data_IF_895257104390
#
_entry.id   IF_895257104390
#
_cell.length_a   1.000
_cell.length_b   1.000
_cell.length_c   1.000
_cell.angle_alpha   90.00
_cell.angle_beta   90.00
_cell.angle_gamma   90.00
#
_symmetry.space_group_name_H-M   'P 1'
#
loop_
_entity.id
_entity.type
_entity.pdbx_description
1 polymer ?
#
# COMPACT_ATOMS: atom_id res chain seq x y z
N UNK A 1 15.02 58.12 -13.23
CA UNK A 1 14.43 56.36 -12.74
C UNK A 1 13.83 56.85 -11.39
N UNK A 2 12.60 56.01 -10.83
CA UNK A 2 12.54 56.24 -9.53
C UNK A 2 13.10 54.98 -8.67
N UNK A 3 13.76 55.72 -7.13
CA UNK A 3 13.89 54.58 -5.85
C UNK A 3 13.00 53.69 -6.07
N UNK A 4 13.55 52.16 -5.70
CA UNK A 4 12.27 51.00 -5.36
C UNK A 4 12.00 51.52 -4.04
N UNK A 5 10.80 50.81 -4.23
CA UNK A 5 10.09 51.16 -2.42
C UNK A 5 10.46 50.38 -1.87
N UNK A 6 10.42 51.00 -0.47
CA UNK A 6 10.77 49.78 0.71
C UNK A 6 10.05 48.42 0.98
N UNK A 7 9.41 48.29 0.55
CA UNK A 7 8.16 47.07 0.45
C UNK A 7 9.23 46.05 -1.13
N UNK A 8 9.49 46.76 -2.46
CA UNK A 8 9.54 46.30 -3.36
C UNK A 8 11.09 45.34 -2.53
N UNK A 9 12.26 46.08 -2.35
CA UNK A 9 13.73 46.29 -1.97
C UNK A 9 13.53 44.85 -1.15
N UNK A 10 12.61 44.95 0.45
CA UNK A 10 12.12 43.94 1.16
C UNK A 10 11.62 42.71 0.87
N UNK A 11 10.61 42.44 -0.16
CA UNK A 11 10.45 41.27 -0.93
C UNK A 11 11.26 41.31 -1.68
N UNK A 12 11.84 42.05 -2.81
CA UNK A 12 13.40 41.11 -3.62
C UNK A 12 14.02 40.31 -2.64
N UNK A 13 14.40 41.15 -1.85
CA UNK A 13 15.76 40.71 -0.51
C UNK A 13 14.93 39.37 -0.19
N UNK A 14 13.80 38.95 0.34
CA UNK A 14 13.17 37.69 0.70
C UNK A 14 13.62 36.88 -0.74
N UNK A 15 13.11 36.89 -1.59
CA UNK A 15 12.96 36.06 -3.01
C UNK A 15 14.61 35.70 -2.98
N UNK A 16 15.73 37.22 -3.26
CA UNK A 16 17.20 36.71 -3.25
C UNK A 16 17.70 35.65 -2.33
N UNK A 17 17.29 35.75 -1.12
CA UNK A 17 17.92 35.24 0.25
C UNK A 17 17.27 33.65 0.26
N UNK A 18 15.94 33.28 -0.71
CA UNK A 18 15.30 32.08 -0.46
C UNK A 18 15.79 30.92 -1.62
N UNK A 19 16.19 31.95 -2.97
CA UNK A 19 16.50 31.18 -3.83
C UNK A 19 17.81 31.30 -4.34
N UNK A 20 18.82 31.94 -3.03
CA UNK A 20 20.40 32.20 -3.03
C UNK A 20 21.11 32.83 -4.16
N UNK A 21 20.49 33.94 -4.99
CA UNK A 21 20.33 34.34 -5.76
C UNK A 21 20.90 35.81 -5.50
N UNK A 22 21.49 36.91 -6.48
CA UNK A 22 21.93 38.11 -5.76
C UNK A 22 21.20 39.43 -6.06
N UNK A 23 21.19 40.02 -5.70
CA UNK A 23 20.09 41.44 -5.82
C UNK A 23 20.72 41.96 -7.16
N UNK A 24 19.90 42.11 -8.00
CA UNK A 24 20.45 43.52 -8.64
C UNK A 24 21.11 44.83 -8.34
N UNK A 25 22.31 44.91 -8.91
CA UNK A 25 23.02 46.48 -8.41
C UNK A 25 22.41 47.73 -8.36
N UNK A 26 21.90 47.91 -9.52
CA UNK A 26 21.05 49.06 -9.06
C UNK A 26 19.44 48.93 -8.68
N UNK A 27 18.97 49.80 -7.51
CA UNK A 27 17.94 49.27 -6.63
C UNK A 27 17.13 50.47 -7.43
N UNK A 28 16.46 50.54 -8.62
CA UNK A 28 15.63 51.40 -9.29
C UNK A 28 14.26 50.70 -8.75
N UNK A 29 13.19 51.39 -9.55
CA UNK A 29 11.65 50.75 -9.46
C UNK A 29 11.64 49.61 -10.43
N UNK A 30 11.79 49.93 -11.66
CA UNK A 30 11.92 49.21 -12.54
C UNK A 30 12.85 47.57 -12.47
N UNK A 31 14.30 48.21 -12.02
CA UNK A 31 15.21 46.84 -12.07
C UNK A 31 14.42 45.46 -10.48
N UNK A 32 14.18 46.47 -10.00
CA UNK A 32 13.20 45.71 -8.57
C UNK A 32 11.81 44.67 -9.05
N UNK A 33 11.06 45.52 -9.94
CA UNK A 33 10.01 45.00 -10.51
C UNK A 33 10.70 43.66 -10.94
N UNK A 34 11.26 43.91 -12.20
CA UNK A 34 12.06 43.21 -13.12
C UNK A 34 12.57 41.80 -12.19
N UNK A 35 13.41 42.31 -11.39
CA UNK A 35 13.97 40.78 -10.34
C UNK A 35 12.56 40.45 -9.63
N UNK A 36 11.69 40.77 -8.95
CA UNK A 36 10.69 40.42 -8.93
C UNK A 36 9.79 39.11 -9.03
N UNK A 37 9.65 40.18 -10.99
CA UNK A 37 8.68 39.42 -11.79
C UNK A 37 9.20 38.36 -12.40
N UNK A 38 10.40 38.16 -12.59
CA UNK A 38 11.50 36.80 -12.89
C UNK A 38 11.56 35.48 -11.91
N UNK A 39 11.64 36.13 -10.53
CA UNK A 39 11.50 35.04 -10.03
C UNK A 39 10.55 34.69 -9.23
N UNK A 40 9.71 35.69 -9.09
CA UNK A 40 8.56 35.55 -8.10
C UNK A 40 7.64 33.93 -8.13
N UNK A 41 8.01 33.09 -9.14
CA UNK A 41 7.01 31.88 -9.11
C UNK A 41 8.10 30.94 -8.94
N UNK A 42 9.33 30.80 -9.16
CA UNK A 42 10.02 29.96 -8.12
C UNK A 42 10.24 29.55 -6.82
N UNK A 43 10.05 31.59 -6.06
CA UNK A 43 9.99 31.36 -4.68
C UNK A 43 8.74 31.05 -4.01
N UNK A 44 7.58 31.33 -4.75
CA UNK A 44 6.37 31.16 -4.43
C UNK A 44 6.25 29.09 -4.67
N UNK A 45 6.81 28.69 -5.44
CA UNK A 45 6.73 27.25 -5.40
C UNK A 45 7.87 26.51 -4.36
N UNK A 46 8.82 27.16 -4.08
CA UNK A 46 9.86 26.78 -2.38
C UNK A 46 8.79 26.97 -1.39
N UNK A 47 7.95 28.11 -1.69
CA UNK A 47 7.40 28.58 -0.26
C UNK A 47 6.40 27.61 0.07
N UNK A 48 5.32 27.20 -1.20
CA UNK A 48 4.37 26.42 -1.03
C UNK A 48 4.76 25.27 -0.66
N UNK A 49 5.39 24.69 -1.04
CA UNK A 49 6.10 23.37 -0.97
C UNK A 49 6.90 23.28 0.63
N UNK A 50 7.73 23.93 1.32
CA UNK A 50 7.92 24.35 2.75
C UNK A 50 6.71 24.44 3.87
N UNK A 51 5.80 25.13 3.42
CA UNK A 51 4.42 25.52 3.94
C UNK A 51 3.23 24.33 3.83
N UNK A 52 3.29 23.71 3.09
CA UNK A 52 2.63 21.99 2.69
C UNK A 52 3.29 21.11 3.62
N UNK A 53 4.10 20.99 3.76
CA UNK A 53 4.91 19.76 4.31
C UNK A 53 5.00 19.67 6.14
N UNK A 54 4.45 21.90 6.79
CA UNK A 54 4.40 21.84 7.83
C UNK A 54 2.86 21.72 8.21
N UNK A 55 1.71 22.08 6.98
CA UNK A 55 0.76 22.16 7.20
C UNK A 55 0.44 20.70 7.55
N UNK A 56 0.96 19.64 6.29
CA UNK A 56 0.73 17.93 6.83
C UNK A 56 1.00 17.37 8.05
N UNK A 57 1.80 17.89 8.62
CA UNK A 57 2.66 17.64 9.96
C UNK A 57 1.91 18.24 10.97
N UNK A 58 1.25 19.44 11.06
CA UNK A 58 1.09 20.31 12.44
C UNK A 58 -0.50 20.47 12.30
N UNK A 59 -1.24 20.16 11.17
CA UNK A 59 -2.65 20.68 11.09
C UNK A 59 -3.47 19.11 11.28
N UNK A 60 -4.27 18.66 11.76
CA UNK A 60 -4.88 17.41 11.63
C UNK A 60 -6.14 17.46 10.74
N UNK A 61 -5.52 16.67 10.12
CA UNK A 61 -7.26 16.20 9.38
C UNK A 61 -8.68 16.18 9.68
N UNK A 62 -8.51 15.71 11.61
CA UNK A 62 -9.97 15.37 12.07
C UNK A 62 -10.82 16.65 12.58
N UNK A 63 -9.63 17.73 12.27
CA UNK A 63 -10.48 18.98 12.16
C UNK A 63 -11.40 19.34 10.83
N UNK A 64 -11.18 18.95 9.90
CA UNK A 64 -11.79 19.33 8.63
C UNK A 64 -12.87 17.98 8.75
N UNK A 65 -12.66 17.21 8.95
CA UNK A 65 -13.41 16.18 8.38
C UNK A 65 -14.96 16.52 8.93
N UNK A 66 -15.55 17.21 10.11
CA UNK A 66 -16.89 17.58 10.50
C UNK A 66 -16.97 19.20 9.33
N UNK A 67 -16.25 19.59 9.47
CA UNK A 67 -16.39 20.94 8.35
C UNK A 67 -16.46 20.51 7.03
N UNK A 68 -16.62 19.56 6.41
CA UNK A 68 -16.85 19.18 4.92
C UNK A 68 -18.16 18.59 4.76
N UNK A 69 -19.07 18.70 6.31
CA UNK A 69 -20.01 17.61 6.60
C UNK A 69 -20.42 16.58 7.18
N UNK A 70 -19.17 15.63 7.36
CA UNK A 70 -19.27 14.61 7.96
C UNK A 70 -19.27 14.17 9.39
N UNK A 71 -19.82 13.17 9.48
CA UNK A 71 -19.95 12.86 11.55
C UNK A 71 -18.91 11.64 11.41
N UNK A 72 -18.04 12.20 12.48
CA UNK A 72 -16.67 10.97 12.53
C UNK A 72 -17.33 9.91 13.30
N UNK A 73 -16.87 8.97 12.93
CA UNK A 73 -17.29 7.80 13.99
C UNK A 73 -16.04 6.86 13.80
N UNK A 74 -15.35 6.16 14.82
CA UNK A 74 -14.39 5.61 15.18
C UNK A 74 -14.61 4.00 14.69
N UNK A 75 -13.62 3.45 14.12
CA UNK A 75 -13.31 2.44 13.40
C UNK A 75 -12.30 1.60 14.40
N UNK A 76 -13.14 0.49 15.44
CA UNK A 76 -12.48 -0.64 16.00
C UNK A 76 -11.71 0.29 17.21
N UNK A 77 -10.29 -0.36 17.45
CA UNK A 77 -9.52 -0.31 18.24
C UNK A 77 -8.00 0.66 17.97
N UNK A 78 -8.20 0.83 16.26
CA UNK A 78 -6.82 1.11 15.55
C UNK A 78 -6.34 3.00 14.98
N UNK A 79 -7.30 3.36 16.27
CA UNK A 79 -7.38 4.55 16.00
C UNK A 79 -7.79 5.42 14.61
N UNK A 80 -8.30 4.27 13.68
CA UNK A 80 -8.76 4.95 12.56
C UNK A 80 -10.04 5.69 12.85
N UNK A 81 -10.43 6.47 12.15
CA UNK A 81 -12.31 7.21 11.58
C UNK A 81 -12.42 6.87 10.43
N UNK A 82 -13.80 6.45 10.79
CA UNK A 82 -14.69 6.57 9.47
C UNK A 82 -15.59 7.71 9.18
N UNK A 83 -16.97 7.78 8.46
CA UNK A 83 -18.15 9.04 8.73
C UNK A 83 -19.28 7.72 8.71
N UNK A 84 -20.00 8.56 9.34
CA UNK A 84 -21.30 8.14 9.10
C UNK A 84 -22.13 7.69 8.22
N UNK A 85 -21.49 8.72 7.03
CA UNK A 85 -22.51 9.25 6.18
C UNK A 85 -21.68 8.75 4.59
N UNK A 86 -20.33 8.03 5.01
CA UNK A 86 -19.20 7.12 4.11
C UNK A 86 -18.68 6.18 5.05
N UNK A 87 -19.11 5.22 4.77
CA UNK A 87 -18.01 4.31 5.78
C UNK A 87 -17.13 3.84 4.82
N UNK A 88 -16.91 3.87 3.23
CA UNK A 88 -15.70 3.90 2.48
C UNK A 88 -15.05 5.05 2.99
N UNK A 89 -14.88 6.01 3.40
CA UNK A 89 -14.05 7.68 3.86
C UNK A 89 -13.27 6.87 5.28
N UNK A 90 -11.93 6.35 5.22
CA UNK A 90 -11.13 6.29 6.09
C UNK A 90 -10.26 7.25 6.15
N UNK A 91 -10.40 7.80 7.90
CA UNK A 91 -9.17 8.82 7.94
C UNK A 91 -8.28 8.35 9.19
N UNK A 92 -6.68 8.66 9.14
CA UNK A 92 -5.61 7.87 9.37
C UNK A 92 -5.34 9.19 10.52
N UNK A 93 -5.90 9.56 11.65
CA UNK A 93 -5.04 10.80 12.09
C UNK A 93 -3.59 10.35 12.72
N UNK A 94 -2.87 9.24 12.77
CA UNK A 94 -1.20 9.14 12.64
C UNK A 94 -0.60 9.53 11.63
N UNK A 95 -1.10 9.66 10.52
CA UNK A 95 -0.70 9.50 9.32
C UNK A 95 -1.19 11.46 8.40
N UNK A 96 -1.94 11.61 9.06
CA UNK A 96 -2.30 12.78 8.70
C UNK A 96 -3.24 12.51 7.39
N UNK A 97 -3.57 11.69 6.94
CA UNK A 97 -4.11 11.78 5.54
C UNK A 97 -5.85 10.73 5.92
N UNK A 98 -6.76 10.42 4.55
CA UNK A 98 -7.53 9.51 4.91
C UNK A 98 -7.50 9.01 2.98
N UNK A 99 -8.20 8.21 2.82
CA UNK A 99 -8.53 7.16 1.51
C UNK A 99 -10.38 6.97 1.46
N UNK A 100 -10.72 7.63 0.25
CA UNK A 100 -12.32 7.35 0.36
C UNK A 100 -12.01 6.23 -0.98
N UNK A 101 -12.25 4.84 -0.38
CA UNK A 101 -12.32 3.43 -0.78
C UNK A 101 -13.49 3.39 -2.25
N UNK A 102 -14.79 3.97 -1.90
CA UNK A 102 -15.85 3.88 -2.86
C UNK A 102 -15.23 4.92 -4.40
N UNK A 103 -14.27 5.81 -3.67
CA UNK A 103 -14.22 6.71 -5.01
C UNK A 103 -12.79 6.70 -5.88
N UNK A 104 -11.93 5.97 -4.90
CA UNK A 104 -10.71 5.49 -5.59
C UNK A 104 -9.57 6.85 -5.17
N UNK A 105 -9.95 7.89 -4.06
CA UNK A 105 -9.39 9.07 -3.70
C UNK A 105 -8.48 8.71 -2.44
N UNK A 106 -7.14 9.18 -2.32
CA UNK A 106 -7.25 9.51 -0.96
C UNK A 106 -5.77 10.65 -1.16
N UNK A 107 -5.28 10.95 -0.59
CA UNK A 107 -4.71 12.59 -0.29
C UNK A 107 -4.47 12.74 1.39
N UNK A 108 -3.40 14.04 1.52
CA UNK A 108 -3.25 14.82 3.29
C UNK A 108 -4.30 15.54 3.29
N UNK A 109 -4.58 16.06 4.62
CA UNK A 109 -5.17 16.98 4.93
C UNK A 109 -5.64 18.48 4.32
N UNK A 110 -4.47 18.39 3.17
CA UNK A 110 -4.44 19.51 2.08
C UNK A 110 -5.03 19.10 1.12
N UNK A 111 -5.29 17.89 0.54
CA UNK A 111 -6.26 17.26 -0.42
C UNK A 111 -7.38 17.33 -0.19
N UNK A 112 -7.67 16.66 1.68
CA UNK A 112 -9.12 16.94 1.98
C UNK A 112 -9.84 18.34 1.64
N UNK A 113 -8.82 18.80 2.19
CA UNK A 113 -10.10 20.74 2.44
C UNK A 113 -9.74 21.02 0.65
N UNK A 114 -8.99 20.78 -0.16
CA UNK A 114 -9.19 21.26 -1.52
C UNK A 114 -9.77 20.58 -1.56
N UNK A 115 -10.36 19.35 -2.15
CA UNK A 115 -11.65 18.76 -2.51
C UNK A 115 -12.80 18.87 -1.97
N UNK A 116 -13.34 18.57 -0.38
CA UNK A 116 -14.43 18.69 -0.04
C UNK A 116 -15.13 19.86 1.14
N UNK A 117 -14.05 20.84 1.09
CA UNK A 117 -14.36 22.21 1.54
C UNK A 117 -14.12 23.09 0.43
N UNK A 118 -13.46 23.50 -0.44
CA UNK A 118 -13.11 24.60 -1.61
C UNK A 118 -13.33 24.33 -2.90
N UNK A 119 -13.58 22.87 -3.55
CA UNK A 119 -14.29 22.47 -4.41
C UNK A 119 -12.66 22.39 -5.40
N UNK A 120 -11.71 22.05 -5.01
CA UNK A 120 -10.53 22.03 -6.17
C UNK A 120 -9.77 23.09 -5.71
N UNK A 121 -9.75 24.18 -5.25
CA UNK A 121 -9.44 25.78 -5.07
C UNK A 121 -8.08 25.50 -3.92
N UNK A 122 -7.03 24.66 -4.23
CA UNK A 122 -5.41 24.70 -3.44
C UNK A 122 -5.42 25.58 -3.15
N UNK A 123 -5.34 26.86 -3.72
CA UNK A 123 -5.00 28.25 -3.09
C UNK A 123 -5.71 28.98 -1.66
N UNK A 124 -7.05 28.38 -1.58
CA UNK A 124 -7.72 28.87 -0.58
C UNK A 124 -7.71 27.80 0.76
N UNK A 125 -7.53 26.47 -0.03
CA UNK A 125 -7.22 25.64 1.40
C UNK A 125 -5.69 25.55 2.14
N UNK A 126 -4.80 26.11 1.52
CA UNK A 126 -3.48 26.46 1.94
C UNK A 126 -3.49 27.80 2.24
N UNK A 127 -4.44 29.10 1.98
CA UNK A 127 -4.43 30.26 3.22
C UNK A 127 -5.13 29.60 3.89
N UNK A 128 -6.19 28.74 4.24
CA UNK A 128 -6.62 28.74 5.68
C UNK A 128 -6.12 27.88 6.60
N UNK A 129 -5.66 26.79 6.42
CA UNK A 129 -4.67 25.91 6.23
C UNK A 129 -3.94 26.59 7.14
N UNK A 130 -2.83 27.75 6.72
CA UNK A 130 -2.23 28.23 6.86
C UNK A 130 -2.14 29.35 8.13
N UNK A 131 -3.87 29.79 8.65
CA UNK A 131 -3.95 30.81 9.21
C UNK A 131 -4.33 30.01 10.35
N UNK A 132 -4.92 28.52 10.53
CA UNK A 132 -4.95 27.46 11.41
C UNK A 132 -3.27 27.49 11.87
N UNK A 133 -2.24 26.96 10.95
CA UNK A 133 -1.46 27.19 11.52
C UNK A 133 -0.46 27.67 12.64
N UNK A 134 -1.02 29.30 12.42
CA UNK A 134 -0.32 30.43 13.24
C UNK A 134 -1.50 30.45 14.04
N UNK A 135 -2.30 29.73 14.38
CA UNK A 135 -3.32 29.94 15.80
C UNK A 135 -2.80 28.82 16.57
N UNK A 136 -2.60 29.58 18.12
CA UNK A 136 -2.18 28.51 18.42
C UNK A 136 -3.45 27.80 19.31
N UNK A 137 -4.24 27.93 18.85
CA UNK A 137 -5.36 27.10 19.54
C UNK A 137 -6.03 25.82 18.72
N UNK A 138 -4.93 25.28 17.53
CA UNK A 138 -5.03 24.10 17.19
C UNK A 138 -3.77 23.54 16.79
N UNK A 139 -2.78 23.83 17.77
CA UNK A 139 -1.86 22.77 18.35
C UNK A 139 -2.39 21.86 19.42
N UNK A 140 -3.29 20.95 18.86
CA UNK A 140 -4.17 20.11 19.41
C UNK A 140 -2.75 19.27 19.80
N UNK A 141 -2.48 18.92 21.36
CA UNK A 141 -1.64 18.53 21.81
C UNK A 141 -2.77 17.02 21.62
N UNK A 142 -2.23 15.82 19.98
CA UNK A 142 -2.64 14.82 19.86
C UNK A 142 -1.15 14.52 20.01
N UNK A 143 -0.64 14.76 21.52
CA UNK A 143 -0.12 13.19 21.88
C UNK A 143 -0.83 12.43 22.53
N UNK A 144 -0.82 11.87 21.16
CA UNK A 144 -1.81 10.31 21.28
C UNK A 144 -0.46 9.60 21.47
N UNK A 145 0.18 9.37 22.90
CA UNK A 145 0.93 8.37 23.29
C UNK A 145 0.03 7.43 22.74
N UNK A 146 0.70 6.19 22.15
CA UNK A 146 -0.04 4.91 21.83
C UNK A 146 0.03 4.59 23.39
N UNK A 147 -0.99 4.43 24.48
CA UNK A 147 -1.15 3.55 25.65
C UNK A 147 -1.28 2.37 24.47
N UNK A 148 0.70 2.10 24.63
CA UNK A 148 -0.08 0.62 24.78
C UNK A 148 -0.62 -0.39 25.85
N UNK A 149 -1.97 -0.35 25.04
CA UNK A 149 -2.89 -1.18 25.60
C UNK A 149 -2.25 -2.59 24.76
N UNK A 150 -1.74 -3.65 25.76
CA UNK A 150 -1.93 -5.14 25.34
C UNK A 150 -3.28 -5.45 24.69
N UNK A 151 -3.79 -5.53 23.91
CA UNK A 151 -5.00 -5.83 23.47
C UNK A 151 -4.49 -7.08 23.56
N UNK A 152 -5.86 -7.58 24.08
CA UNK A 152 -6.28 -9.10 23.61
C UNK A 152 -5.83 -9.61 22.44
N UNK A 153 -5.05 -10.77 21.88
CA UNK A 153 -5.79 -10.91 20.07
C UNK A 153 -7.20 -10.86 20.13
N UNK A 154 -7.40 -10.10 18.82
CA UNK A 154 -8.66 -9.83 18.57
C UNK A 154 -9.19 -12.05 17.86
N UNK A 155 -10.53 -12.02 18.24
CA UNK A 155 -10.94 -13.29 17.95
C UNK A 155 -11.17 -13.04 15.95
N UNK A 156 -10.71 -13.59 15.30
CA UNK A 156 -11.07 -13.63 13.79
C UNK A 156 -12.62 -13.65 13.31
N UNK A 157 -13.04 -12.72 12.92
CA UNK A 157 -14.94 -12.74 12.70
C UNK A 157 -15.00 -13.62 11.49
N UNK A 158 -15.31 -14.59 11.43
CA UNK A 158 -15.90 -15.48 10.14
C UNK A 158 -16.76 -15.16 9.47
N UNK A 159 -17.40 -14.83 8.34
CA UNK A 159 -19.05 -14.78 8.10
C UNK A 159 -18.99 -16.04 7.81
N UNK A 160 -20.68 -16.53 7.98
CA UNK A 160 -21.17 -17.73 7.66
C UNK A 160 -20.70 -18.42 6.42
N UNK A 161 -20.70 -19.55 6.45
CA UNK A 161 -19.97 -20.28 5.04
C UNK A 161 -21.90 -20.58 4.41
N UNK A 162 -21.56 -20.67 3.44
CA UNK A 162 -23.17 -21.29 2.79
C UNK A 162 -22.60 -22.52 2.94
N UNK A 163 -23.67 -23.46 2.31
CA UNK A 163 -24.01 -24.59 2.03
C UNK A 163 -23.12 -25.32 0.42
N UNK A 164 -23.09 -24.31 -0.52
CA UNK A 164 -22.71 -24.83 -1.84
C UNK A 164 -21.25 -23.50 -2.23
N UNK A 165 -20.71 -24.41 -2.70
CA UNK A 165 -19.18 -23.68 -3.26
C UNK A 165 -19.70 -23.08 -5.47
N UNK A 166 -20.46 -22.96 -6.03
CA UNK A 166 -20.98 -22.79 -7.11
C UNK A 166 -20.71 -21.63 -7.84
N UNK A 167 -20.59 -20.78 -6.85
CA UNK A 167 -20.28 -19.19 -7.50
C UNK A 167 -18.67 -18.77 -7.36
N UNK A 168 -18.31 -19.65 -6.27
CA UNK A 168 -16.73 -19.43 -5.83
C UNK A 168 -15.98 -20.19 -6.69
N UNK A 169 -16.20 -21.73 -7.15
CA UNK A 169 -15.82 -22.38 -8.34
C UNK A 169 -15.70 -21.63 -9.78
N UNK A 170 -16.92 -21.46 -10.04
CA UNK A 170 -17.44 -20.57 -11.16
C UNK A 170 -16.49 -19.73 -11.04
N UNK A 171 -16.11 -19.00 -10.55
CA UNK A 171 -15.28 -17.57 -10.59
C UNK A 171 -14.03 -17.80 -10.88
N UNK A 172 -13.46 -18.28 -10.00
CA UNK A 172 -12.39 -19.20 -9.88
C UNK A 172 -11.81 -19.97 -11.16
N UNK A 173 -12.54 -20.51 -11.04
CA UNK A 173 -12.31 -21.59 -12.58
C UNK A 173 -12.56 -21.02 -13.74
N UNK A 174 -13.39 -19.90 -14.13
CA UNK A 174 -13.69 -19.47 -15.60
C UNK A 174 -13.79 -18.42 -15.59
N UNK A 175 -13.12 -17.08 -14.52
CA UNK A 175 -13.26 -15.83 -14.73
C UNK A 175 -12.14 -16.00 -14.51
N UNK A 176 -11.52 -16.66 -13.45
CA UNK A 176 -9.92 -15.93 -13.03
C UNK A 176 -8.98 -17.06 -13.73
N UNK A 177 -9.19 -18.16 -14.19
CA UNK A 177 -9.00 -19.32 -15.53
C UNK A 177 -7.50 -19.61 -13.80
N UNK A 178 -8.46 -19.61 -12.27
CA UNK A 178 -6.99 -20.81 -11.89
C UNK A 178 -7.48 -21.78 -11.73
N UNK A 179 -6.31 -23.24 -11.60
CA UNK A 179 -6.39 -24.91 -11.76
C UNK A 179 -7.40 -25.50 -10.76
N UNK A 180 -8.40 -25.61 -11.48
CA UNK A 180 -9.27 -26.48 -10.84
C UNK A 180 -9.19 -27.17 -9.20
N UNK A 181 -7.87 -27.94 -9.16
CA UNK A 181 -7.21 -28.64 -8.18
C UNK A 181 -7.00 -27.89 -7.38
N UNK A 182 -6.04 -26.26 -7.84
CA UNK A 182 -5.64 -25.38 -6.70
C UNK A 182 -6.94 -25.04 -5.83
N UNK A 183 -8.22 -24.95 -6.28
CA UNK A 183 -9.62 -24.00 -6.03
C UNK A 183 -9.94 -25.48 -5.04
N UNK A 184 -9.83 -26.72 -5.15
CA UNK A 184 -10.32 -27.53 -4.49
C UNK A 184 -9.29 -28.46 -3.30
N UNK A 185 -7.85 -27.93 -3.58
CA UNK A 185 -6.80 -27.94 -2.39
C UNK A 185 -7.19 -27.41 -1.08
N UNK A 186 -7.59 -25.90 -1.81
CA UNK A 186 -7.98 -24.78 -1.11
C UNK A 186 -9.45 -24.76 -0.01
N UNK A 187 -10.48 -25.33 -1.05
CA UNK A 187 -11.21 -25.84 0.40
C UNK A 187 -10.92 -26.85 1.00
N UNK A 188 -10.44 -27.95 0.63
CA UNK A 188 -10.25 -29.15 1.34
C UNK A 188 -9.21 -28.77 2.89
N UNK A 189 -8.14 -27.73 2.62
CA UNK A 189 -7.90 -27.11 3.58
C UNK A 189 -8.24 -26.31 4.75
N UNK A 190 -9.76 -26.05 4.34
CA UNK A 190 -10.50 -25.34 4.64
C UNK A 190 -10.45 -23.58 4.80
N UNK A 191 -9.16 -23.32 3.77
CA UNK A 191 -8.51 -22.12 3.29
C UNK A 191 -9.43 -21.27 2.47
N UNK A 192 -10.52 -21.74 1.78
CA UNK A 192 -11.64 -20.94 0.59
C UNK A 192 -12.38 -21.41 1.21
N UNK A 193 -13.90 -20.85 1.28
CA UNK A 193 -15.30 -21.09 1.46
C UNK A 193 -16.28 -20.13 0.65
N UNK A 194 -17.51 -20.09 0.83
CA UNK A 194 -18.11 -19.01 0.12
C UNK A 194 -19.24 -18.51 1.08
N UNK A 195 -19.00 -17.40 0.93
CA UNK A 195 -20.35 -16.86 2.21
C UNK A 195 -21.86 -17.02 1.55
N UNK A 196 -22.52 -16.48 2.50
CA UNK A 196 -24.09 -16.39 2.12
C UNK A 196 -24.26 -15.27 1.31
N UNK A 197 -23.38 -14.30 0.84
CA UNK A 197 -24.04 -13.44 -0.42
C UNK A 197 -23.12 -13.86 -1.25
N UNK A 198 -22.18 -15.04 -1.82
CA UNK A 198 -21.76 -15.79 -2.83
C UNK A 198 -20.38 -15.50 -2.85
N UNK A 199 -19.63 -14.60 -1.75
CA UNK A 199 -18.28 -13.87 -2.24
C UNK A 199 -17.06 -15.06 -1.69
N UNK A 200 -15.72 -15.21 -2.13
CA UNK A 200 -15.12 -15.87 -2.19
C UNK A 200 -14.28 -15.40 -0.20
N UNK A 201 -14.88 -16.25 0.62
CA UNK A 201 -13.66 -16.21 1.81
C UNK A 201 -12.92 -16.71 1.96
N UNK A 202 -11.46 -16.00 2.14
CA UNK A 202 -9.74 -17.09 2.16
C UNK A 202 -9.45 -16.84 3.26
N UNK A 203 -9.20 -17.78 3.90
CA UNK A 203 -8.68 -18.32 5.42
C UNK A 203 -7.26 -17.94 5.50
N UNK A 204 -6.91 -18.15 6.32
CA UNK A 204 -5.07 -18.38 6.54
C UNK A 204 -5.04 -19.15 7.97
N UNK A 205 -4.45 -19.93 8.34
CA UNK A 205 -4.25 -20.09 9.68
C UNK A 205 -3.07 -20.51 10.36
N UNK A 206 -2.77 -20.37 11.80
CA UNK A 206 -1.61 -20.65 12.24
C UNK A 206 -1.99 -21.53 13.51
N UNK A 207 -1.50 -23.05 13.69
CA UNK A 207 -2.11 -24.09 14.70
C UNK A 207 -3.49 -24.50 14.72
N UNK A 208 -3.85 -24.56 13.21
CA UNK A 208 -5.52 -24.86 13.23
C UNK A 208 -6.13 -23.43 13.76
N UNK A 209 -5.63 -22.52 14.28
CA UNK A 209 -6.59 -21.32 14.37
C UNK A 209 -6.04 -19.84 13.76
N UNK A 210 -7.52 -19.51 13.24
CA UNK A 210 -7.33 -18.93 12.03
C UNK A 210 -7.55 -17.29 12.48
N UNK A 211 -5.85 -17.34 11.64
CA UNK A 211 -5.17 -15.24 12.12
C UNK A 211 -5.88 -14.84 11.10
N UNK A 212 -5.72 -14.60 9.68
CA UNK A 212 -6.14 -13.88 8.97
C UNK A 212 -7.47 -14.19 7.82
N UNK A 213 -7.96 -13.21 7.36
CA UNK A 213 -8.84 -13.63 5.99
C UNK A 213 -9.62 -12.44 5.23
N UNK A 214 -9.72 -12.87 3.99
CA UNK A 214 -10.14 -11.66 3.42
C UNK A 214 -11.08 -12.16 2.13
N UNK A 215 -11.94 -10.99 1.48
CA UNK A 215 -12.95 -10.80 1.15
C UNK A 215 -12.73 -10.64 -0.49
N UNK A 216 -13.15 -11.56 -1.32
CA UNK A 216 -13.60 -11.37 -2.91
C UNK A 216 -14.93 -11.29 -3.49
N UNK A 217 -15.49 -10.34 -3.93
CA UNK A 217 -16.69 -10.55 -4.73
C UNK A 217 -16.31 -11.41 -5.89
N UNK A 218 -17.77 -12.38 -6.11
CA UNK A 218 -17.61 -13.13 -7.43
C UNK A 218 -18.40 -12.16 -8.40
N UNK A 219 -19.04 -11.24 -8.19
CA UNK A 219 -19.67 -10.30 -9.18
C UNK A 219 -18.29 -9.89 -9.98
N UNK A 220 -18.19 -10.15 -11.20
CA UNK A 220 -17.47 -9.42 -12.17
C UNK A 220 -17.59 -7.88 -12.37
N UNK A 221 -19.03 -7.72 -12.27
CA UNK A 221 -19.02 -5.62 -12.61
C UNK A 221 -18.79 -5.22 -11.67
N UNK A 222 -19.04 -5.33 -10.49
CA UNK A 222 -18.88 -4.43 -8.95
C UNK A 222 -17.62 -5.49 -8.42
N UNK A 223 -16.54 -4.60 -8.38
CA UNK A 223 -15.39 -5.06 -7.77
C UNK A 223 -15.57 -5.08 -6.06
N UNK A 224 -15.70 -5.98 -5.48
CA UNK A 224 -15.69 -5.89 -3.89
C UNK A 224 -14.60 -6.66 -3.39
N UNK A 225 -13.86 -6.21 -2.71
CA UNK A 225 -12.70 -6.99 -1.24
C UNK A 225 -12.08 -6.01 -0.73
N UNK A 226 -11.70 -6.76 0.66
CA UNK A 226 -11.08 -6.64 1.83
C UNK A 226 -11.17 -7.52 2.89
N UNK A 227 -10.42 -6.82 3.99
CA UNK A 227 -10.12 -7.93 4.81
C UNK A 227 -11.31 -7.94 6.40
N UNK A 228 -10.75 -9.44 6.88
CA UNK A 228 -11.96 -9.58 7.87
C UNK A 228 -11.80 -8.70 9.07
N UNK A 229 -12.33 -8.72 9.92
CA UNK A 229 -12.29 -7.72 11.30
C UNK A 229 -11.51 -9.31 12.19
N UNK A 230 -10.69 -8.70 12.67
CA UNK A 230 -9.73 -9.47 13.68
C UNK A 230 -8.79 -10.27 13.00
N UNK A 231 -7.92 -10.03 11.66
CA UNK A 231 -7.29 -9.75 11.10
C UNK A 231 -5.76 -10.06 11.70
N UNK A 232 -4.86 -10.70 12.60
CA UNK A 232 -3.56 -10.65 12.34
C UNK A 232 -2.71 -9.87 11.22
N UNK A 233 -2.20 -9.13 11.27
CA UNK A 233 -1.46 -8.50 10.06
C UNK A 233 -0.03 -8.42 10.10
N UNK A 234 0.26 -9.27 11.50
CA UNK A 234 1.81 -9.91 11.85
C UNK A 234 1.75 -11.08 11.07
N UNK A 235 1.19 -11.76 10.86
CA UNK A 235 0.74 -12.79 10.06
C UNK A 235 0.55 -13.34 8.55
N UNK A 236 -0.27 -12.23 8.20
CA UNK A 236 -0.62 -11.74 7.01
C UNK A 236 -1.69 -13.31 6.44
N UNK A 237 -1.99 -13.27 5.42
CA UNK A 237 -2.23 -14.81 4.34
C UNK A 237 -1.15 -15.38 4.22
N UNK A 238 -0.41 -16.61 4.75
CA UNK A 238 0.26 -17.38 4.69
C UNK A 238 -0.16 -18.63 4.40
N UNK A 239 0.44 -19.59 3.24
CA UNK A 239 0.65 -20.39 2.81
C UNK A 239 1.84 -21.16 2.69
N UNK A 240 2.19 -22.71 3.88
CA UNK A 240 3.38 -23.14 3.77
C UNK A 240 3.26 -24.20 3.18
N UNK A 241 4.50 -24.25 2.08
CA UNK A 241 4.84 -25.19 1.77
C UNK A 241 6.36 -26.12 1.68
N UNK A 242 6.55 -27.12 1.20
CA UNK A 242 7.82 -28.19 1.94
C UNK A 242 8.84 -27.31 1.87
N UNK A 243 9.32 -26.74 0.80
CA UNK A 243 10.95 -26.18 -0.02
C UNK A 243 11.21 -24.51 1.53
N UNK A 244 12.37 -24.68 0.69
CA UNK A 244 12.75 -23.47 1.68
C UNK A 244 12.85 -22.03 0.89
N UNK A 245 11.59 -22.21 -0.38
CA UNK A 245 11.46 -20.60 -1.07
C UNK A 245 9.91 -20.31 -0.65
N UNK A 246 9.92 -19.22 -0.45
CA UNK A 246 9.02 -17.91 -0.05
C UNK A 246 8.51 -17.06 -1.40
N UNK A 247 7.16 -17.15 -1.71
CA UNK A 247 6.51 -16.60 -2.49
C UNK A 247 5.58 -15.44 -1.95
N UNK A 248 5.97 -13.99 -2.32
CA UNK A 248 5.29 -13.03 -1.76
C UNK A 248 4.75 -12.47 -2.88
N UNK A 249 3.19 -12.13 -2.83
CA UNK A 249 2.39 -11.70 -3.75
C UNK A 249 1.48 -11.01 -3.06
N UNK A 250 0.89 -9.32 -4.00
CA UNK A 250 0.13 -8.58 -3.42
C UNK A 250 -1.35 -8.90 -3.12
N UNK A 251 -2.25 -10.21 -3.80
CA UNK A 251 -3.27 -10.88 -3.17
C UNK A 251 -3.37 -12.69 -3.39
N UNK A 252 -4.27 -13.14 -2.73
CA UNK A 252 -4.35 -14.70 -2.39
C UNK A 252 -4.75 -15.03 -4.19
N UNK A 253 -5.22 -14.32 -4.77
CA UNK A 253 -5.82 -14.48 -6.26
C UNK A 253 -4.39 -14.39 -7.06
N UNK A 254 -2.94 -14.08 -6.91
CA UNK A 254 -2.16 -13.45 -7.51
C UNK A 254 -1.22 -15.22 -7.11
N UNK A 255 -1.32 -15.65 -5.47
CA UNK A 255 -0.78 -16.55 -5.25
C UNK A 255 -1.34 -17.58 -5.69
N UNK A 256 -2.65 -18.03 -6.04
CA UNK A 256 -3.33 -19.15 -6.68
C UNK A 256 -3.05 -18.75 -8.04
N UNK A 257 -2.87 -17.80 -8.70
CA UNK A 257 -2.43 -17.11 -10.11
C UNK A 257 -1.09 -18.21 -10.23
N UNK A 258 -0.06 -17.87 -9.76
CA UNK A 258 1.03 -18.74 -9.58
C UNK A 258 1.32 -19.96 -9.54
N UNK A 259 0.62 -20.35 -8.52
CA UNK A 259 0.37 -21.91 -8.03
C UNK A 259 0.02 -22.79 -9.21
N UNK A 260 -1.03 -22.18 -10.13
CA UNK A 260 -1.25 -22.67 -11.71
C UNK A 260 -0.37 -22.33 -12.53
N UNK A 261 0.43 -21.19 -12.27
CA UNK A 261 1.19 -21.26 -13.67
C UNK A 261 2.23 -22.30 -13.42
N UNK A 262 2.74 -22.39 -12.12
CA UNK A 262 3.92 -23.65 -12.07
C UNK A 262 3.38 -25.20 -12.38
N UNK A 263 1.99 -25.10 -11.95
CA UNK A 263 1.06 -26.64 -12.35
C UNK A 263 1.63 -26.57 -14.39
N UNK A 264 0.90 -25.45 -14.48
CA UNK A 264 1.06 -25.56 -15.85
C UNK A 264 2.40 -25.78 -16.81
N UNK A 265 3.61 -25.59 -15.86
CA UNK A 265 4.87 -25.84 -16.19
C UNK A 265 5.18 -26.99 -16.12
N UNK A 266 4.52 -28.04 -15.06
CA UNK A 266 4.84 -29.58 -14.91
C UNK A 266 5.67 -29.12 -13.34
N UNK A 267 5.47 -28.53 -12.55
CA UNK A 267 6.43 -28.03 -11.04
C UNK A 267 5.35 -28.21 -10.15
N UNK A 268 5.44 -28.90 -9.11
CA UNK A 268 4.86 -29.08 -7.93
C UNK A 268 4.68 -27.52 -6.43
N UNK A 269 3.63 -26.91 -7.34
CA UNK A 269 3.26 -25.28 -6.34
C UNK A 269 3.73 -26.02 -4.35
N UNK A 270 3.14 -27.14 -4.23
CA UNK A 270 3.40 -27.42 -2.80
C UNK A 270 4.74 -27.59 -2.42
N UNK A 271 6.04 -27.11 -2.85
CA UNK A 271 6.86 -27.13 -2.74
C UNK A 271 7.20 -25.41 -2.25
N UNK A 272 6.61 -24.88 -2.68
CA UNK A 272 6.71 -23.28 -1.91
C UNK A 272 5.77 -22.64 -1.56
N UNK A 273 5.98 -22.01 -0.40
CA UNK A 273 5.56 -21.16 0.70
C UNK A 273 4.39 -20.09 0.00
N UNK A 274 3.64 -19.11 0.20
CA UNK A 274 3.48 -17.89 -0.72
C UNK A 274 2.86 -17.26 0.66
N UNK A 275 3.32 -15.80 0.37
CA UNK A 275 3.01 -14.92 1.32
C UNK A 275 2.15 -13.80 0.57
N UNK A 276 0.71 -13.51 0.95
CA UNK A 276 -0.28 -12.04 0.26
C UNK A 276 0.08 -11.18 1.22
N UNK A 277 0.43 -10.02 0.57
CA UNK A 277 0.66 -8.83 1.06
C UNK A 277 -0.83 -7.90 1.02
N UNK A 278 -1.60 -8.29 2.11
CA UNK A 278 -2.92 -7.56 2.57
C UNK A 278 -2.78 -6.47 3.56
N UNK A 279 -2.88 -5.19 2.89
CA UNK A 279 -3.06 -4.04 3.82
C UNK A 279 -2.05 -3.18 4.02
N UNK A 280 -1.86 -2.44 5.27
CA UNK A 280 -1.24 -1.18 5.44
C UNK A 280 0.32 -1.29 5.43
N UNK A 281 0.65 -2.27 6.76
CA UNK A 281 1.87 -2.77 7.38
C UNK A 281 2.59 -3.99 6.36
N UNK A 282 2.47 -3.88 5.21
CA UNK A 282 3.07 -5.21 3.95
C UNK A 282 4.48 -5.94 4.27
N UNK A 283 5.02 -5.10 5.46
CA UNK A 283 6.38 -5.52 5.63
C UNK A 283 6.15 -6.72 7.16
N UNK A 284 5.23 -6.34 7.38
CA UNK A 284 5.25 -6.75 8.69
C UNK A 284 5.16 -8.15 9.12
N UNK A 285 4.36 -9.15 8.00
CA UNK A 285 4.13 -9.87 7.99
C UNK A 285 5.11 -10.61 7.63
N UNK A 286 6.12 -10.72 6.20
CA UNK A 286 7.42 -10.87 5.62
C UNK A 286 8.57 -11.22 6.86
N UNK A 287 8.76 -10.18 7.52
CA UNK A 287 9.74 -10.21 8.66
C UNK A 287 9.44 -11.07 9.65
N UNK A 288 7.92 -11.16 10.35
CA UNK A 288 7.63 -12.57 10.61
C UNK A 288 7.72 -13.98 10.79
N UNK A 289 7.43 -14.26 8.96
CA UNK A 289 7.37 -15.37 8.85
C UNK A 289 8.85 -15.64 8.52
N UNK A 290 10.02 -14.74 7.91
CA UNK A 290 11.39 -14.88 8.30
C UNK A 290 12.33 -15.09 9.07
N UNK A 291 11.64 -14.45 10.29
CA UNK A 291 12.20 -14.65 11.60
C UNK A 291 11.76 -15.72 12.60
N UNK A 292 10.77 -15.98 12.39
CA UNK A 292 10.29 -17.52 13.02
C UNK A 292 10.45 -18.99 12.14
N UNK A 293 10.79 -18.70 11.04
CA UNK A 293 10.80 -19.96 9.80
C UNK A 293 12.46 -19.59 9.34
N UNK A 294 13.05 -20.68 10.09
CA UNK A 294 14.65 -20.52 9.57
C UNK A 294 14.86 -21.47 8.25
N UNK A 295 13.51 -22.23 7.92
CA UNK A 295 13.60 -23.26 6.32
C UNK A 295 13.94 -21.96 5.42
N UNK A 296 13.45 -20.96 5.25
CA UNK A 296 13.62 -20.02 4.10
C UNK A 296 15.26 -18.95 3.67
N UNK A 297 15.27 -19.81 2.74
CA UNK A 297 16.78 -19.42 1.82
C UNK A 297 16.77 -18.53 1.06
N UNK A 298 15.07 -18.51 0.27
CA UNK A 298 14.66 -17.35 -0.75
C UNK A 298 13.28 -16.80 -0.39
N UNK A 299 13.35 -15.62 -1.27
CA UNK A 299 12.64 -15.23 -1.38
C UNK A 299 12.20 -14.49 -2.54
N UNK A 300 11.18 -14.88 -3.48
CA UNK A 300 11.03 -14.03 -4.56
C UNK A 300 9.63 -13.05 -4.19
N UNK A 301 9.58 -11.67 -5.01
CA UNK A 301 8.81 -10.74 -4.42
C UNK A 301 8.49 -10.98 -5.80
N UNK A 302 6.82 -11.52 -5.99
CA UNK A 302 5.83 -11.25 -6.99
C UNK A 302 4.98 -10.77 -7.06
N UNK A 303 5.14 -9.07 -7.27
CA UNK A 303 4.42 -8.33 -6.76
C UNK A 303 3.40 -7.81 -8.28
N UNK A 304 2.48 -6.87 -8.29
CA UNK A 304 1.84 -6.28 -9.55
C UNK A 304 2.92 -5.90 -10.37
N UNK A 305 3.19 -5.70 -11.70
CA UNK A 305 4.03 -4.94 -12.65
C UNK A 305 3.20 -3.96 -12.98
N UNK A 306 2.98 -2.46 -11.48
CA UNK A 306 2.84 -1.40 -11.39
C UNK A 306 4.02 -0.35 -10.91
N UNK A 307 3.95 0.78 -10.95
CA UNK A 307 4.64 1.51 -9.86
C UNK A 307 4.77 1.51 -8.34
N UNK A 308 3.34 1.01 -8.13
CA UNK A 308 3.52 0.40 -6.21
C UNK A 308 3.83 -0.93 -5.88
N UNK A 309 3.73 -1.91 -6.81
CA UNK A 309 4.45 -3.12 -6.66
C UNK A 309 6.29 -2.73 -6.78
N UNK A 310 6.69 -2.02 -7.87
CA UNK A 310 8.41 -1.66 -8.08
C UNK A 310 8.45 -1.33 -7.02
N UNK A 311 7.86 0.09 -6.42
CA UNK A 311 8.08 0.76 -5.05
C UNK A 311 8.27 -0.35 -3.71
N UNK A 312 7.29 -1.12 -3.96
CA UNK A 312 7.30 -1.75 -2.39
C UNK A 312 8.40 -2.79 -2.21
N UNK A 313 8.56 -3.78 -3.69
CA UNK A 313 9.95 -4.52 -3.77
C UNK A 313 11.31 -3.76 -3.54
N UNK A 314 11.03 -2.65 -4.05
CA UNK A 314 12.48 -2.10 -3.40
C UNK A 314 12.91 -1.71 -2.32
N UNK A 315 11.80 -1.18 -1.25
CA UNK A 315 11.71 -1.35 0.70
C UNK A 315 11.89 -2.74 0.68
N UNK A 316 11.52 -3.20 0.76
CA UNK A 316 11.30 -4.56 0.97
C UNK A 316 13.10 -5.16 0.61
N UNK A 317 13.59 -5.12 -0.33
CA UNK A 317 14.76 -5.58 -0.74
C UNK A 317 16.28 -4.59 0.17
N UNK A 318 15.87 -3.19 0.13
CA UNK A 318 16.58 -2.59 1.04
C UNK A 318 16.80 -2.59 2.21
N UNK A 319 15.47 -3.26 3.29
CA UNK A 319 15.15 -3.28 4.56
C UNK A 319 15.76 -4.51 4.94
N UNK A 320 15.37 -5.38 4.26
CA UNK A 320 16.38 -7.20 3.98
C UNK A 320 17.81 -7.16 3.87
N UNK A 321 18.53 -6.14 3.34
CA UNK A 321 19.89 -5.84 2.72
C UNK A 321 21.19 -6.82 3.93
N UNK A 322 20.53 -6.84 4.81
CA UNK A 322 21.36 -7.32 5.67
C UNK A 322 21.51 -8.52 6.04
N UNK A 323 20.57 -9.27 5.87
CA UNK A 323 20.64 -10.90 5.81
C UNK A 323 21.09 -11.27 4.88
N UNK A 324 22.46 -11.85 4.76
CA UNK A 324 23.08 -12.53 4.18
C UNK A 324 22.61 -13.87 4.28
N UNK A 325 21.46 -14.95 4.92
CA UNK A 325 21.42 -15.56 5.00
C UNK A 325 20.39 -16.38 3.97
N UNK A 326 19.55 -14.91 3.38
CA UNK A 326 18.66 -14.78 2.39
C UNK A 326 19.04 -14.24 1.07
N UNK A 327 18.74 -14.82 -0.10
CA UNK A 327 18.20 -14.65 -1.11
C UNK A 327 16.85 -13.70 -1.29
N UNK A 328 16.93 -12.82 -1.94
CA UNK A 328 16.06 -12.21 -2.50
C UNK A 328 15.95 -11.62 -3.41
N UNK A 329 14.81 -12.08 -4.37
CA UNK A 329 14.69 -11.30 -5.88
C UNK A 329 13.48 -11.03 -5.93
N UNK A 330 13.54 -10.56 -7.62
CA UNK A 330 12.23 -9.95 -7.75
C UNK A 330 11.84 -10.34 -9.09
N UNK A 331 10.11 -10.66 -9.54
CA UNK A 331 10.06 -11.00 -10.45
C UNK A 331 8.88 -10.15 -11.03
N UNK A 332 8.12 -9.71 -11.82
CA UNK A 332 6.70 -9.01 -12.36
C UNK A 332 6.45 -9.86 -13.61
N UNK A 333 4.91 -9.84 -13.74
CA UNK A 333 4.26 -10.85 -14.91
C UNK A 333 4.24 -9.98 -15.79
N UNK A 334 4.73 -10.58 -16.69
CA UNK A 334 4.22 -9.74 -18.33
C UNK A 334 3.40 -9.10 -18.71
N UNK A 335 1.86 -8.90 -17.51
CA UNK A 335 1.02 -8.73 -17.57
C UNK A 335 1.12 -7.52 -16.41
N UNK A 336 -0.47 -7.03 -15.98
CA UNK A 336 -0.26 -5.97 -14.91
C UNK A 336 -0.26 -6.97 -13.92
N UNK A 337 -1.01 -7.92 -13.45
CA UNK A 337 -0.71 -8.53 -12.55
C UNK A 337 -0.76 -10.45 -12.84
N UNK A 338 -0.37 -11.09 -12.12
CA UNK A 338 -0.12 -12.48 -12.15
C UNK A 338 -1.74 -13.45 -12.53
N UNK A 339 -2.68 -12.61 -12.43
CA UNK A 339 -4.14 -13.06 -12.67
C UNK A 339 -3.99 -13.07 -14.13
N UNK A 340 -3.98 -11.63 -14.50
CA UNK A 340 -4.16 -11.22 -15.82
C UNK A 340 -3.22 -12.04 -17.19
N UNK A 341 -1.99 -12.18 -16.55
CA UNK A 341 -1.38 -13.73 -17.29
C UNK A 341 -1.67 -14.44 -17.77
N UNK A 342 -2.11 -15.59 -16.09
CA UNK A 342 -2.69 -16.34 -16.72
C UNK A 342 -4.17 -16.48 -17.50
N UNK A 343 -4.84 -15.38 -17.42
CA UNK A 343 -5.83 -15.36 -17.96
C UNK A 343 -5.47 -15.34 -19.59
N UNK A 344 -4.90 -14.44 -19.70
CA UNK A 344 -4.20 -13.88 -21.32
C UNK A 344 -3.42 -15.34 -22.03
N UNK A 345 -2.77 -15.91 -21.49
CA UNK A 345 -2.41 -17.68 -21.77
C UNK A 345 -3.81 -18.43 -22.09
N UNK A 346 -4.50 -18.36 -21.54
CA UNK A 346 -5.64 -19.33 -21.53
C UNK A 346 -6.99 -18.84 -22.74
N UNK A 347 -7.07 -17.78 -22.88
CA UNK A 347 -7.93 -16.61 -23.64
C UNK A 347 -7.56 -16.75 -24.86
N UNK A 348 -5.94 -16.13 -24.82
CA UNK A 348 -5.14 -15.67 -25.96
C UNK A 348 -4.01 -16.57 -26.56
N UNK A 349 -3.94 -17.37 -26.12
CA UNK A 349 -2.29 -18.21 -26.50
C UNK A 349 -1.31 -17.66 -26.01
N UNK A 350 -1.06 -16.31 -25.05
CA UNK A 350 -0.10 -15.79 -24.72
C UNK A 350 0.77 -16.49 -24.14
N UNK A 351 2.29 -16.38 -24.11
CA UNK A 351 2.95 -17.39 -23.45
C UNK A 351 3.16 -16.52 -21.60
N UNK A 352 3.45 -17.58 -21.24
CA UNK A 352 3.72 -17.51 -19.82
C UNK A 352 4.88 -16.83 -19.61
N UNK A 353 5.11 -16.03 -18.43
CA UNK A 353 6.53 -15.59 -18.31
C UNK A 353 7.50 -16.93 -17.57
N UNK A 354 8.71 -16.38 -18.11
CA UNK A 354 9.70 -17.90 -17.54
C UNK A 354 9.92 -18.18 -16.62
N UNK A 355 9.09 -19.10 -15.25
CA UNK A 355 9.78 -19.35 -14.28
C UNK A 355 11.03 -19.91 -13.83
N UNK A 356 11.73 -20.57 -15.04
CA UNK A 356 12.70 -21.12 -14.90
C UNK A 356 13.79 -20.31 -13.85
N UNK A 357 13.56 -18.84 -13.87
CA UNK A 357 13.96 -18.10 -12.30
C UNK A 357 14.02 -18.89 -11.34
N UNK A 358 13.43 -19.61 -10.81
CA UNK A 358 13.00 -20.86 -9.45
C UNK A 358 14.23 -21.20 -9.64
N UNK A 359 14.38 -22.56 -10.60
CA UNK A 359 15.36 -23.33 -11.13
C UNK A 359 16.79 -22.50 -10.70
N UNK A 360 17.34 -21.26 -10.98
CA UNK A 360 18.17 -20.56 -11.01
C UNK A 360 18.71 -20.14 -9.96
N UNK A 361 18.03 -19.56 -9.17
CA UNK A 361 17.96 -18.93 -7.67
C UNK A 361 18.91 -20.01 -6.72
N UNK A 362 18.25 -21.02 -6.67
CA UNK A 362 18.77 -21.99 -6.14
C UNK A 362 20.42 -22.64 -6.31
N UNK A 363 19.95 -22.66 -7.90
CA UNK A 363 22.03 -23.22 -8.92
C UNK A 363 22.77 -22.13 -8.25
N UNK A 364 22.74 -20.90 -8.27
CA UNK A 364 23.57 -19.75 -8.27
C UNK A 364 24.07 -19.67 -6.44
N UNK A 365 22.61 -19.94 -5.74
CA UNK A 365 23.20 -19.67 -4.03
C UNK A 365 23.96 -20.90 -4.50
N UNK A 366 23.82 -22.17 -4.33
CA UNK A 366 24.63 -23.38 -4.06
C UNK A 366 26.29 -23.14 -4.74
N UNK A 367 26.51 -22.54 -6.02
CA UNK A 367 27.86 -22.31 -6.54
C UNK A 367 27.77 -20.85 -5.55
N UNK A 368 27.70 -19.94 -4.79
CA UNK A 368 28.35 -19.10 -4.25
C UNK A 368 28.39 -19.69 -2.67
N UNK A 369 27.79 -20.56 -2.40
CA UNK A 369 28.28 -21.10 -1.03
C UNK A 369 29.38 -22.20 -1.19
N UNK A 370 29.36 -22.82 -2.00
CA UNK A 370 30.34 -23.73 -2.57
C UNK A 370 31.77 -23.29 -2.95
N UNK A 371 31.80 -21.56 -3.26
CA UNK A 371 33.36 -20.70 -3.45
C UNK A 371 33.26 -20.02 -2.33
N UNK A 372 32.68 -19.78 -1.36
CA UNK A 372 32.61 -19.66 0.00
C UNK A 372 33.48 -20.53 1.33
N UNK A 373 33.28 -22.08 1.36
CA UNK A 373 33.26 -22.94 1.95
C UNK A 373 35.16 -23.26 1.22
N UNK A 374 35.57 -23.18 -0.30
CA UNK A 374 36.80 -23.64 -0.58
C UNK A 374 37.71 -22.38 -0.57
N UNK A 375 37.35 -21.26 0.21
CA UNK A 375 37.91 -20.15 0.18
C UNK A 375 38.44 -20.09 1.86
#
# INVERSE_FOLDING_TARGET
MGKATKKQVAFASKISKTLNISLPEQLTFETMQKFINTHIDEYMNINYTALGERIKNEVSILDYVPLAGFTLKKIGNHGLYTTVEHDSLIIDPYKNCYWFNSRGDADSVIGFVTKYIYNGDTKMAIKELSEKLNNSDFSSNIAITPEASVEKPKELILPPKNSDMRKVFAYLTKSRFINQEIVQDFVTQHMLYQDLKGNCVFVSYDNDIPVFGCLRGTNTYKRFLGDLPGCNYQKGFFINGKGSELIVTESVIDAMSIMSILKEKGLDYKNYSFLSLSGVDKNNALKFHLDHNKKFQSVLLALDNDSAGKKISKLIIKEFADRKDLCITEHYPSSKDWNQEITNFFRFGKPLSDIDFFKNSVTLHIKARKNIIER
#
